data_IF_171399087478
#
_entry.id   IF_171399087478
#
_cell.length_a   1.000
_cell.length_b   1.000
_cell.length_c   1.000
_cell.angle_alpha   90.00
_cell.angle_beta   90.00
_cell.angle_gamma   90.00
#
_symmetry.space_group_name_H-M   'P 1'
#
loop_
_entity.id
_entity.type
_entity.pdbx_description
1 polymer ?
#
# COMPACT_ATOMS: atom_id res chain seq x y z
N UNK A 1 -11.70 -9.09 17.09
CA UNK A 1 -12.18 -8.49 16.54
C UNK A 1 -13.56 -8.32 17.68
N UNK A 2 -13.31 -6.48 17.38
CA UNK A 2 -14.90 -5.59 17.80
C UNK A 2 -16.18 -6.28 17.38
N UNK A 3 -17.51 -5.71 17.74
CA UNK A 3 -18.48 -5.78 17.12
C UNK A 3 -18.48 -5.38 15.74
N UNK A 4 -18.05 -3.82 15.49
CA UNK A 4 -18.12 -3.62 14.02
C UNK A 4 -17.40 -4.54 13.00
N UNK A 5 -16.23 -4.92 13.41
CA UNK A 5 -15.19 -5.73 12.70
C UNK A 5 -16.10 -7.11 12.44
N UNK A 6 -16.65 -7.59 13.36
CA UNK A 6 -17.15 -8.63 12.90
C UNK A 6 -18.44 -8.96 12.50
N UNK A 7 -19.12 -7.48 12.33
CA UNK A 7 -20.58 -7.08 11.35
C UNK A 7 -19.99 -7.61 9.98
N UNK A 8 -18.87 -6.61 9.88
CA UNK A 8 -17.90 -6.55 7.99
C UNK A 8 -17.46 -8.26 7.76
N UNK A 9 -16.70 -8.53 8.68
CA UNK A 9 -16.59 -10.12 8.52
C UNK A 9 -17.67 -11.29 8.40
N UNK A 10 -18.44 -11.49 8.75
CA UNK A 10 -20.07 -11.89 8.57
C UNK A 10 -20.48 -11.65 7.18
N UNK A 11 -20.92 -10.24 6.91
CA UNK A 11 -21.21 -9.51 5.39
C UNK A 11 -20.48 -10.27 4.63
N UNK A 12 -19.18 -10.15 4.45
CA UNK A 12 -18.28 -10.94 3.39
C UNK A 12 -18.24 -12.02 3.72
N UNK A 13 -18.36 -12.67 4.33
CA UNK A 13 -18.73 -13.89 4.22
C UNK A 13 -19.86 -14.47 3.91
N UNK A 14 -20.79 -14.26 4.56
CA UNK A 14 -21.81 -14.45 3.77
C UNK A 14 -22.19 -14.41 2.36
N UNK A 15 -21.18 -13.16 1.72
CA UNK A 15 -21.61 -12.75 0.03
C UNK A 15 -20.81 -13.95 -0.07
N UNK A 16 -19.40 -14.55 0.27
CA UNK A 16 -18.36 -15.84 0.03
C UNK A 16 -19.31 -16.76 -0.31
N UNK A 17 -20.12 -17.28 0.57
CA UNK A 17 -20.69 -18.29 0.74
C UNK A 17 -22.38 -18.82 -0.37
N UNK A 18 -22.68 -17.42 -0.63
CA UNK A 18 -23.92 -17.40 -1.57
C UNK A 18 -22.98 -17.32 -2.93
N UNK A 19 -22.33 -16.52 -2.79
CA UNK A 19 -21.46 -16.35 -4.52
C UNK A 19 -20.90 -18.41 -5.02
N UNK A 20 -20.25 -18.66 -3.40
CA UNK A 20 -19.87 -19.71 -4.19
C UNK A 20 -21.16 -21.18 -4.72
N UNK A 21 -22.53 -21.28 -3.87
CA UNK A 21 -23.50 -21.59 -3.85
C UNK A 21 -24.28 -21.51 -5.61
N UNK A 22 -24.07 -19.68 -5.80
CA UNK A 22 -24.66 -19.43 -6.85
C UNK A 22 -23.72 -18.21 -7.66
N UNK A 23 -23.51 -18.88 -8.61
CA UNK A 23 -22.09 -18.10 -9.48
C UNK A 23 -22.75 -16.53 -10.52
N UNK A 24 -24.24 -16.13 -10.82
CA UNK A 24 -24.99 -15.38 -10.33
C UNK A 24 -24.82 -13.91 -9.28
N UNK A 25 -24.47 -14.51 -8.74
CA UNK A 25 -24.77 -13.44 -7.60
C UNK A 25 -23.84 -12.00 -7.80
N UNK A 26 -24.38 -11.26 -7.61
CA UNK A 26 -23.72 -9.81 -7.98
C UNK A 26 -22.33 -9.41 -7.07
N UNK A 27 -20.91 -9.28 -8.09
CA UNK A 27 -19.56 -9.18 -7.48
C UNK A 27 -19.83 -8.16 -6.33
N UNK A 28 -19.18 -8.26 -5.07
CA UNK A 28 -18.64 -7.90 -3.73
C UNK A 28 -17.94 -6.39 -4.39
N UNK A 29 -18.76 -5.19 -4.11
CA UNK A 29 -17.87 -3.63 -4.06
C UNK A 29 -17.81 -2.86 -2.95
N UNK A 30 -16.91 -3.37 -1.52
CA UNK A 30 -17.09 -2.83 -0.43
C UNK A 30 -15.73 -1.95 -0.40
N UNK A 31 -15.99 -1.12 0.13
CA UNK A 31 -14.90 0.27 0.64
C UNK A 31 -15.13 0.05 2.60
N UNK A 32 -14.00 -0.18 3.34
CA UNK A 32 -14.22 -0.53 4.64
C UNK A 32 -12.94 0.48 4.79
N UNK A 33 -13.27 1.55 5.49
CA UNK A 33 -12.38 2.54 6.13
C UNK A 33 -12.57 2.72 8.00
N UNK A 34 -11.29 3.00 8.01
CA UNK A 34 -11.14 3.08 9.79
C UNK A 34 -9.48 2.64 10.35
N UNK A 35 -9.30 2.87 11.24
CA UNK A 35 -7.99 2.42 11.52
C UNK A 35 -7.13 1.33 11.47
N UNK A 36 -6.08 0.86 10.84
CA UNK A 36 -5.63 -0.47 10.46
C UNK A 36 -5.19 -1.57 11.18
N UNK A 37 -5.85 -2.39 10.70
CA UNK A 37 -5.41 -4.18 11.17
C UNK A 37 -5.93 -5.21 10.69
N UNK A 38 -6.10 -6.19 10.03
CA UNK A 38 -6.20 -7.79 10.00
C UNK A 38 -5.54 -8.41 9.06
N UNK A 39 -5.25 -9.17 9.02
CA UNK A 39 -4.65 -10.56 8.87
C UNK A 39 -5.60 -11.43 7.54
N UNK A 40 -5.06 -12.21 6.92
CA UNK A 40 -5.38 -13.37 6.54
C UNK A 40 -4.12 -14.40 6.26
N UNK A 41 -5.09 -15.56 6.04
CA UNK A 41 -3.81 -16.58 6.08
C UNK A 41 -3.82 -17.20 4.59
N UNK A 42 -2.77 -17.61 3.91
CA UNK A 42 -2.32 -17.81 2.75
C UNK A 42 -2.37 -20.06 2.38
N UNK A 43 -3.03 -20.63 1.55
CA UNK A 43 -2.70 -21.41 0.47
C UNK A 43 -4.32 -21.96 -0.33
N UNK A 44 -3.99 -22.24 -1.58
CA UNK A 44 -4.20 -23.46 -2.53
C UNK A 44 -3.69 -22.89 -3.96
N UNK A 45 -3.10 -24.00 -4.79
CA UNK A 45 -2.67 -23.75 -5.87
C UNK A 45 -3.81 -23.18 -7.13
N UNK A 46 -5.02 -22.32 -6.78
CA UNK A 46 -6.07 -22.08 -7.35
C UNK A 46 -6.42 -20.70 -7.04
N UNK A 47 -5.57 -19.07 -7.29
CA UNK A 47 -5.87 -18.15 -6.00
C UNK A 47 -7.39 -17.53 -6.67
N UNK A 48 -8.27 -18.15 -5.70
CA UNK A 48 -9.76 -17.90 -5.32
C UNK A 48 -9.74 -16.61 -4.98
N UNK A 49 -9.09 -16.02 -3.72
CA UNK A 49 -8.59 -14.87 -3.00
C UNK A 49 -7.16 -14.72 -2.79
N UNK A 50 -7.24 -13.48 -3.16
CA UNK A 50 -5.91 -12.41 -3.66
C UNK A 50 -5.63 -11.09 -2.74
N UNK A 51 -4.90 -10.97 -1.71
CA UNK A 51 -4.25 -9.83 -0.93
C UNK A 51 -2.71 -8.83 -1.70
N UNK A 52 -4.04 -7.55 -1.96
CA UNK A 52 -2.76 -6.63 -2.69
C UNK A 52 -2.71 -5.24 -1.99
N UNK A 53 -2.19 -4.56 -1.86
CA UNK A 53 -1.45 -3.46 -1.21
C UNK A 53 -1.07 -2.20 -2.47
N UNK A 54 -1.21 -0.71 -1.87
CA UNK A 54 -0.04 -0.08 -3.07
C UNK A 54 1.44 -0.09 -3.13
N UNK A 55 1.73 -0.40 -1.32
CA UNK A 55 2.77 -0.49 -1.55
C UNK A 55 4.07 -1.85 -0.59
N UNK A 56 5.22 -2.06 -0.90
CA UNK A 56 5.72 -2.94 -0.33
C UNK A 56 5.68 -3.53 0.95
N UNK A 57 5.69 -2.31 1.71
CA UNK A 57 5.53 -2.42 3.13
C UNK A 57 4.43 -2.24 3.66
N UNK A 58 3.22 -1.68 2.39
CA UNK A 58 1.93 -2.48 3.31
C UNK A 58 1.44 -3.96 2.84
N UNK A 59 2.25 -4.23 1.56
CA UNK A 59 1.88 -5.29 1.27
C UNK A 59 2.23 -6.75 2.01
N UNK A 60 3.10 -6.43 2.59
CA UNK A 60 4.10 -7.33 3.67
C UNK A 60 3.55 -7.61 4.73
N UNK A 61 2.49 -6.49 4.69
CA UNK A 61 2.07 -6.23 6.83
C UNK A 61 0.56 -6.78 6.55
N UNK A 62 0.03 -7.10 5.11
CA UNK A 62 -1.18 -7.83 5.34
C UNK A 62 -0.71 -9.47 4.54
N UNK A 63 0.58 -10.19 4.76
CA UNK A 63 0.94 -11.22 4.19
C UNK A 63 0.31 -11.38 2.50
N UNK A 64 0.70 -10.31 1.47
CA UNK A 64 0.21 -9.89 0.80
C UNK A 64 1.25 -9.59 -0.50
N UNK A 65 0.84 -8.66 -1.97
CA UNK A 65 1.41 -8.45 -3.08
C UNK A 65 1.35 -7.32 -3.55
N UNK A 66 2.22 -6.42 -3.99
CA UNK A 66 1.69 -5.34 -4.45
C UNK A 66 0.95 -5.57 -5.73
N UNK A 67 0.31 -4.26 -5.87
CA UNK A 67 -0.99 -3.92 -6.83
C UNK A 67 -0.20 -4.48 -8.30
N UNK A 68 1.12 -3.64 -8.65
CA UNK A 68 2.03 -4.00 -9.85
C UNK A 68 2.52 -4.94 -10.46
N UNK A 69 2.94 -5.98 -9.38
CA UNK A 69 3.68 -7.05 -8.86
C UNK A 69 2.20 -8.22 -9.31
N UNK A 70 0.97 -8.01 -8.58
CA UNK A 70 0.04 -8.83 -8.91
C UNK A 70 -0.73 -9.10 -10.37
N UNK A 71 -1.04 -7.31 -10.95
CA UNK A 71 -1.14 -7.54 -11.85
C UNK A 71 -0.58 -7.37 -13.24
N UNK A 72 0.97 -7.61 -13.08
CA UNK A 72 2.23 -7.28 -13.76
C UNK A 72 1.82 -5.76 -14.03
N UNK A 73 1.74 -4.64 -13.51
CA UNK A 73 1.38 -3.31 -14.43
C UNK A 73 2.67 -2.49 -14.45
N UNK A 74 3.06 -1.81 -15.17
CA UNK A 74 4.17 -0.83 -14.96
C UNK A 74 4.50 0.30 -13.88
N UNK A 75 5.31 0.48 -13.51
CA UNK A 75 5.31 1.61 -12.20
C UNK A 75 5.39 3.04 -13.34
N UNK A 76 5.52 3.15 -14.28
CA UNK A 76 5.96 4.16 -15.44
C UNK A 76 4.42 4.51 -16.26
N UNK A 77 3.92 5.58 -16.03
CA UNK A 77 2.43 5.99 -16.64
C UNK A 77 2.44 6.11 -18.30
N UNK A 78 2.62 5.24 -19.34
CA UNK A 78 3.15 5.34 -20.20
C UNK A 78 2.31 4.79 -21.14
N UNK A 79 0.63 5.45 -20.92
CA UNK A 79 0.22 5.25 -22.26
C UNK A 79 -0.50 3.87 -22.65
N UNK A 80 -1.56 3.11 -22.92
CA UNK A 80 -2.27 2.74 -24.10
C UNK A 80 -1.42 1.11 -24.44
N UNK A 81 -0.74 0.90 -23.68
CA UNK A 81 0.75 0.25 -24.64
C UNK A 81 0.97 -0.87 -22.99
N UNK A 82 0.36 -1.36 -22.42
CA UNK A 82 0.75 -2.31 -21.51
C UNK A 82 0.13 -3.33 -21.71
N UNK A 83 -0.29 -3.90 -22.52
CA UNK A 83 -0.98 -4.89 -22.92
C UNK A 83 0.39 -6.14 -22.99
N UNK A 84 -0.03 -6.77 -22.21
CA UNK A 84 0.74 -8.46 -21.90
C UNK A 84 0.88 -8.83 -22.93
N UNK A 85 2.24 -9.00 -23.30
CA UNK A 85 2.00 -10.07 -24.24
C UNK A 85 1.22 -11.37 -23.75
N UNK A 86 0.94 -12.23 -25.00
CA UNK A 86 -0.31 -13.36 -25.04
C UNK A 86 0.41 -14.03 -24.13
N UNK A 87 1.43 -14.61 -24.00
CA UNK A 87 2.09 -15.72 -23.15
C UNK A 87 1.77 -15.28 -21.76
N UNK A 88 2.26 -13.64 -21.20
CA UNK A 88 2.34 -13.47 -20.18
C UNK A 88 0.76 -13.02 -19.22
N UNK A 89 0.18 -12.96 -20.45
CA UNK A 89 -1.38 -12.99 -20.28
C UNK A 89 -2.19 -14.10 -19.78
N UNK A 90 -1.53 -15.44 -20.70
CA UNK A 90 -1.99 -16.50 -20.58
C UNK A 90 -1.38 -17.02 -19.32
N UNK A 91 -0.50 -16.52 -19.11
CA UNK A 91 -0.01 -17.21 -17.19
C UNK A 91 -0.43 -16.67 -16.59
N UNK A 92 -1.30 -15.40 -16.07
CA UNK A 92 -1.66 -14.67 -15.44
C UNK A 92 -3.12 -14.95 -15.49
N UNK A 93 -3.92 -15.86 -16.97
CA UNK A 93 -5.06 -16.40 -16.78
C UNK A 93 -5.23 -18.03 -16.07
N UNK A 94 -4.18 -18.83 -16.12
CA UNK A 94 -3.89 -19.64 -15.31
C UNK A 94 -3.86 -19.45 -13.96
N UNK A 95 -2.88 -18.40 -13.64
CA UNK A 95 -3.29 -17.97 -12.30
C UNK A 95 -4.20 -17.49 -11.38
N UNK A 96 -5.29 -16.43 -12.22
CA UNK A 96 -5.94 -15.49 -11.28
C UNK A 96 -7.72 -16.14 -12.18
N UNK A 97 -7.61 -16.66 -13.40
CA UNK A 97 -8.40 -16.97 -13.78
C UNK A 97 -10.18 -17.80 -12.88
N UNK A 98 -9.56 -18.20 -11.83
CA UNK A 98 -10.78 -18.23 -10.95
C UNK A 98 -10.94 -17.24 -9.90
N UNK A 99 -9.49 -16.56 -9.82
CA UNK A 99 -10.12 -15.32 -8.67
C UNK A 99 -11.47 -15.27 -8.58
N UNK A 100 -11.90 -14.99 -7.21
CA UNK A 100 -13.45 -14.16 -7.35
C UNK A 100 -13.59 -12.90 -6.28
N UNK A 101 -12.41 -13.22 -5.34
CA UNK A 101 -12.60 -12.08 -4.37
C UNK A 101 -11.24 -11.21 -3.89
N UNK A 102 -11.08 -10.19 -4.29
CA UNK A 102 -10.00 -8.95 -4.13
C UNK A 102 -9.74 -8.58 -3.23
N UNK A 103 -8.54 -8.59 -2.07
CA UNK A 103 -8.57 -7.59 -1.11
C UNK A 103 -7.67 -6.17 -1.10
N UNK A 104 -7.88 -5.28 -1.36
CA UNK A 104 -7.47 -3.89 -1.76
C UNK A 104 -6.70 -3.24 -0.68
N UNK A 105 -5.42 -3.39 -0.09
CA UNK A 105 -5.30 -2.32 1.20
C UNK A 105 -4.43 -1.05 0.45
N UNK A 106 -4.55 -0.02 1.86
CA UNK A 106 -3.85 1.32 1.74
C UNK A 106 -4.55 1.75 0.38
N UNK A 107 -5.90 1.99 0.19
CA UNK A 107 -6.44 2.66 -0.97
C UNK A 107 -6.17 3.87 -1.35
N UNK A 108 -6.09 4.95 -0.45
CA UNK A 108 -5.69 6.05 -0.30
C UNK A 108 -4.48 6.40 -1.37
N UNK A 109 -3.35 5.64 -1.34
CA UNK A 109 -2.51 5.47 -1.86
C UNK A 109 -2.94 5.44 -3.46
N UNK A 110 -3.63 4.92 -4.07
CA UNK A 110 -3.97 4.45 -5.24
C UNK A 110 -4.18 5.44 -5.85
N UNK A 111 -4.03 5.57 -7.21
CA UNK A 111 -3.96 6.75 -8.83
C UNK A 111 -5.41 5.97 -9.09
N UNK A 112 -5.94 7.17 -9.69
CA UNK A 112 -7.08 7.00 -10.83
C UNK A 112 -6.64 6.04 -11.91
N UNK A 113 -5.69 6.21 -12.63
CA UNK A 113 -5.10 5.39 -13.71
C UNK A 113 -4.97 4.12 -12.91
N UNK A 114 -4.38 3.60 -11.98
CA UNK A 114 -3.74 2.81 -11.50
C UNK A 114 -4.81 1.66 -11.20
N UNK A 115 -5.91 2.40 -10.66
CA UNK A 115 -7.33 1.73 -10.88
C UNK A 115 -8.26 1.04 -11.98
N UNK A 116 -8.08 2.39 -12.99
CA UNK A 116 -8.47 1.72 -14.37
C UNK A 116 -7.82 0.92 -14.94
N UNK A 117 -6.42 0.76 -14.41
CA UNK A 117 -5.39 -0.06 -15.27
C UNK A 117 -5.80 -1.53 -14.51
N UNK A 118 -5.83 -1.53 -13.44
CA UNK A 118 -6.05 -2.97 -12.50
C UNK A 118 -7.55 -3.59 -13.04
N UNK A 119 -8.77 -2.57 -12.85
CA UNK A 119 -9.95 -2.64 -13.82
C UNK A 119 -10.00 -3.67 -15.30
N UNK A 120 -8.43 -2.92 -16.04
CA UNK A 120 -8.22 -3.35 -17.81
C UNK A 120 -8.09 -4.75 -17.19
N UNK A 121 -6.71 -5.13 -16.55
CA UNK A 121 -6.72 -6.49 -16.33
C UNK A 121 -7.12 -7.34 -15.70
N UNK A 122 -7.85 -6.95 -14.64
CA UNK A 122 -8.61 -7.91 -14.34
C UNK A 122 -9.71 -8.99 -15.74
N UNK A 123 -10.65 -7.60 -16.56
CA UNK A 123 -11.38 -8.13 -17.45
C UNK A 123 -10.72 -8.69 -18.65
N UNK A 124 -9.32 -8.49 -18.99
CA UNK A 124 -8.31 -9.33 -19.52
C UNK A 124 -8.45 -10.71 -19.10
N UNK A 125 -7.91 -10.97 -18.12
CA UNK A 125 -7.84 -11.64 -16.97
C UNK A 125 -8.79 -12.66 -17.31
N UNK A 126 -9.80 -12.47 -16.64
CA UNK A 126 -11.51 -12.97 -16.52
C UNK A 126 -11.55 -13.50 -18.33
N UNK A 127 -11.14 -12.58 -19.23
CA UNK A 127 -11.91 -12.87 -20.94
C UNK A 127 -13.06 -12.23 -20.58
N UNK A 128 -13.73 -11.50 -19.94
CA UNK A 128 -15.36 -10.55 -19.99
C UNK A 128 -14.71 -9.69 -20.53
N UNK A 129 -15.67 -9.47 -22.13
CA UNK A 129 -15.32 -8.33 -22.48
C UNK A 129 -16.61 -7.56 -22.82
N UNK A 130 -17.63 -6.89 -21.74
CA UNK A 130 -18.91 -6.41 -21.80
C UNK A 130 -17.90 -5.39 -20.76
N UNK A 131 -18.51 -4.01 -20.99
CA UNK A 131 -18.73 -2.78 -20.50
C UNK A 131 -19.42 -2.88 -18.82
N UNK A 132 -19.81 -3.64 -18.63
CA UNK A 132 -20.65 -3.88 -17.68
C UNK A 132 -20.32 -5.06 -16.66
N UNK A 133 -19.67 -5.67 -17.12
CA UNK A 133 -18.34 -6.63 -16.49
C UNK A 133 -17.31 -5.74 -15.56
N UNK A 134 -17.75 -4.84 -14.03
CA UNK A 134 -16.79 -4.46 -13.71
C UNK A 134 -15.96 -5.13 -13.02
N UNK A 135 -14.71 -4.60 -12.85
CA UNK A 135 -13.17 -5.42 -12.32
C UNK A 135 -13.52 -6.80 -12.81
N UNK A 136 -14.06 -7.07 -14.43
CA UNK A 136 -14.11 -8.88 -14.95
C UNK A 136 -15.29 -9.80 -13.57
N UNK A 137 -15.85 -9.17 -13.12
CA UNK A 137 -17.10 -9.60 -11.86
C UNK A 137 -16.21 -10.32 -11.11
N UNK A 138 -14.87 -9.93 -10.44
CA UNK A 138 -14.22 -10.03 -9.52
C UNK A 138 -14.69 -9.13 -8.11
N UNK A 139 -15.28 -9.40 -7.01
CA UNK A 139 -15.60 -8.95 -5.82
C UNK A 139 -14.62 -8.43 -5.48
N UNK A 140 -14.72 -6.51 -4.89
CA UNK A 140 -13.30 -6.16 -4.28
C UNK A 140 -13.87 -5.70 -3.25
N UNK A 141 -12.78 -5.86 -2.40
CA UNK A 141 -13.05 -5.47 -0.75
C UNK A 141 -11.77 -4.18 -0.56
N UNK A 142 -11.65 -2.88 -0.73
CA UNK A 142 -10.84 -1.98 -0.91
C UNK A 142 -11.17 -1.58 0.87
N UNK A 143 -9.50 -1.74 1.43
CA UNK A 143 -9.45 -0.38 2.89
C UNK A 143 -8.47 -0.11 2.68
N UNK A 144 -8.99 1.27 3.84
CA UNK A 144 -7.84 2.45 3.55
C UNK A 144 -8.91 3.46 4.07
N UNK A 145 -7.85 4.65 4.74
CA UNK A 145 -8.28 5.56 4.87
C UNK A 145 -8.30 6.79 4.24
N UNK A 146 -8.81 7.55 3.57
CA UNK A 146 -8.68 8.73 2.44
C UNK A 146 -8.42 10.00 3.14
N UNK A 147 -8.10 9.85 4.80
CA UNK A 147 -7.82 11.12 5.17
C UNK A 147 -6.17 11.28 5.57
N UNK A 148 -5.83 9.78 5.15
CA UNK A 148 -4.15 9.91 4.86
C UNK A 148 -3.81 10.50 3.65
N UNK A 149 -2.17 10.03 3.46
CA UNK A 149 -2.05 10.34 1.98
C UNK A 149 -2.15 10.19 0.96
N UNK A 150 -2.85 11.23 0.43
CA UNK A 150 -3.17 10.82 -1.30
C UNK A 150 -2.35 10.33 -2.00
N UNK A 151 -2.31 10.10 -3.64
CA UNK A 151 -1.90 9.87 -4.23
C UNK A 151 -0.53 10.73 -4.87
N UNK A 152 0.37 10.47 -4.84
CA UNK A 152 1.67 11.80 -5.17
C UNK A 152 1.20 12.57 -6.44
N UNK A 153 1.22 13.55 -6.83
CA UNK A 153 0.63 14.74 -7.76
C UNK A 153 -0.30 13.58 -8.93
N UNK A 154 -1.28 13.20 -8.31
CA UNK A 154 -2.30 12.45 -9.26
C UNK A 154 -3.55 12.63 -8.65
N UNK A 155 -4.30 12.06 -9.40
CA UNK A 155 -6.20 12.08 -8.80
C UNK A 155 -6.36 11.12 -7.86
N UNK A 156 -6.75 10.73 -6.73
CA UNK A 156 -7.44 9.60 -6.28
C UNK A 156 -8.80 8.98 -6.86
N UNK A 157 -8.77 7.20 -6.33
CA UNK A 157 -9.34 6.64 -6.90
C UNK A 157 -11.22 7.31 -6.72
N UNK A 158 -11.68 8.06 -5.66
CA UNK A 158 -12.55 8.52 -5.29
C UNK A 158 -13.14 9.64 -6.82
N UNK A 159 -12.12 9.94 -7.46
CA UNK A 159 -12.63 10.96 -8.63
C UNK A 159 -13.35 9.87 -9.54
N UNK A 160 -12.88 8.82 -9.61
CA UNK A 160 -12.92 7.72 -10.80
C UNK A 160 -14.73 7.80 -10.41
N UNK A 161 -15.17 7.26 -11.92
CA UNK A 161 -16.82 6.27 -11.69
C UNK A 161 -16.85 5.02 -11.74
N UNK A 162 -15.81 4.36 -12.02
CA UNK A 162 -15.24 3.15 -11.40
C UNK A 162 -15.28 2.75 -9.59
N UNK A 163 -15.31 4.29 -9.20
CA UNK A 163 -15.32 4.10 -7.96
C UNK A 163 -16.29 4.80 -7.16
N UNK A 164 -17.06 5.51 -7.88
CA UNK A 164 -18.28 6.63 -7.20
C UNK A 164 -19.12 5.78 -7.54
N UNK A 165 -19.61 5.07 -8.58
CA UNK A 165 -20.74 4.65 -8.77
C UNK A 165 -20.83 3.34 -8.52
N UNK A 166 -19.63 2.42 -8.16
CA UNK A 166 -20.00 1.12 -8.20
C UNK A 166 -19.24 0.84 -6.90
N UNK A 167 -18.78 1.60 -5.88
CA UNK A 167 -18.50 1.29 -4.26
C UNK A 167 -19.14 1.33 -3.18
N UNK A 168 -20.05 0.86 -2.34
CA UNK A 168 -20.74 0.89 -1.25
C UNK A 168 -19.46 0.87 -0.15
N UNK A 169 -19.74 2.02 1.01
CA UNK A 169 -19.05 2.03 2.04
C UNK A 169 -19.21 1.59 3.64
N UNK A 170 -17.83 1.30 4.28
CA UNK A 170 -18.63 1.14 5.60
C UNK A 170 -17.23 1.91 6.59
N UNK A 171 -17.66 2.52 7.86
CA UNK A 171 -16.94 3.19 8.26
C UNK A 171 -16.51 2.55 9.78
N UNK A 172 -15.38 2.37 10.04
CA UNK A 172 -15.03 1.43 11.56
C UNK A 172 -14.87 2.90 12.33
N UNK A 173 -15.62 2.57 13.43
CA UNK A 173 -15.39 3.81 14.18
C UNK A 173 -14.36 3.60 15.64
N UNK A 174 -14.18 2.22 16.50
CA UNK A 174 -13.58 1.56 16.64
C UNK A 174 -11.90 1.59 16.70
N UNK A 175 -11.51 2.51 17.06
CA UNK A 175 -10.14 2.27 17.32
C UNK A 175 -9.35 1.37 17.62
N UNK A 176 -8.64 -0.07 17.61
CA UNK A 176 -8.17 -0.63 18.99
C UNK A 176 -6.99 -0.57 18.90
N UNK A 177 -5.98 0.42 17.74
CA UNK A 177 -4.68 0.66 18.35
C UNK A 177 -4.53 1.93 19.23
N UNK A 178 -5.48 2.81 19.64
CA UNK A 178 -5.24 3.72 20.56
C UNK A 178 -6.41 3.05 22.12
N UNK A 179 -6.73 2.12 21.93
CA UNK A 179 -7.82 2.29 23.19
C UNK A 179 -6.99 2.09 24.40
N UNK A 180 -6.21 1.91 24.99
CA UNK A 180 -6.35 2.05 26.42
C UNK A 180 -5.82 3.58 26.69
N UNK A 181 -6.02 4.87 25.64
CA UNK A 181 -5.50 6.28 25.62
C UNK A 181 -6.69 7.20 25.07
N UNK A 182 -7.81 6.58 25.91
CA UNK A 182 -9.27 7.73 24.71
C UNK A 182 -9.16 9.21 24.41
N UNK A 183 -8.16 10.08 25.34
CA UNK A 183 -8.02 11.24 25.30
C UNK A 183 -7.04 11.35 23.91
N UNK A 184 -5.96 10.49 23.76
CA UNK A 184 -4.83 10.34 22.67
C UNK A 184 -5.87 10.11 21.60
N UNK A 185 -6.46 8.89 21.38
CA UNK A 185 -7.44 8.06 20.29
C UNK A 185 -8.20 9.47 19.98
N UNK A 186 -8.93 10.42 20.80
CA UNK A 186 -10.16 11.49 20.42
C UNK A 186 -9.11 12.80 19.86
N UNK A 187 -8.26 13.03 20.28
CA UNK A 187 -6.83 13.81 19.72
C UNK A 187 -6.75 13.31 18.17
N UNK A 188 -6.27 12.34 18.10
CA UNK A 188 -5.35 11.94 16.52
C UNK A 188 -6.99 11.82 15.93
N UNK A 189 -8.41 11.46 16.26
CA UNK A 189 -9.69 11.78 15.20
C UNK A 189 -9.80 12.78 14.57
N UNK A 190 -9.60 14.07 16.20
CA UNK A 190 -9.82 15.47 15.27
C UNK A 190 -8.44 16.08 14.54
N UNK A 191 -7.17 15.82 14.80
CA UNK A 191 -6.31 15.55 13.37
C UNK A 191 -6.74 15.60 12.62
N UNK A 192 -6.97 13.96 12.20
CA UNK A 192 -7.39 13.33 11.48
C UNK A 192 -8.73 14.17 10.37
N UNK A 193 -9.26 15.03 10.46
CA UNK A 193 -10.80 15.22 10.39
C UNK A 193 -10.01 17.47 9.82
N UNK A 194 -8.78 17.72 10.60
CA UNK A 194 -8.74 18.95 10.67
C UNK A 194 -8.46 19.72 9.43
N UNK A 195 -9.36 20.68 9.15
CA UNK A 195 -9.17 21.50 7.63
C UNK A 195 -7.94 22.33 7.81
N UNK A 196 -7.13 22.12 6.73
CA UNK A 196 -6.23 23.43 6.62
C UNK A 196 -6.41 24.69 7.38
N UNK A 197 -7.63 25.57 7.33
CA UNK A 197 -8.17 26.70 7.82
C UNK A 197 -8.55 26.22 9.26
N UNK A 198 -8.87 25.21 9.92
CA UNK A 198 -9.45 25.12 11.44
C UNK A 198 -7.66 25.23 12.25
N UNK A 199 -8.54 26.07 13.16
CA UNK A 199 -7.64 26.28 14.51
C UNK A 199 -7.50 24.76 15.28
N UNK A 200 -6.31 24.21 15.87
CA UNK A 200 -7.23 23.03 16.52
C UNK A 200 -6.85 23.60 18.04
N UNK A 201 -7.46 22.84 18.68
CA UNK A 201 -7.83 22.95 20.43
C UNK A 201 -6.22 23.37 20.95
N UNK A 202 -6.29 24.37 21.83
CA UNK A 202 -5.31 24.73 23.41
C UNK A 202 -4.73 23.26 23.48
N UNK A 203 -6.04 22.34 24.13
CA UNK A 203 -5.52 21.30 24.94
C UNK A 203 -4.41 19.97 23.31
N UNK A 204 -5.08 20.19 22.37
CA UNK A 204 -4.18 19.08 21.80
C UNK A 204 -3.19 19.41 20.73
N UNK A 205 -3.21 20.42 21.07
CA UNK A 205 -1.76 21.65 20.88
C UNK A 205 -0.86 21.46 21.77
N UNK A 206 -1.12 21.38 23.42
CA UNK A 206 -0.08 21.08 24.54
C UNK A 206 0.05 19.66 24.26
N UNK A 207 -0.51 18.91 24.14
CA UNK A 207 -0.54 17.18 24.32
C UNK A 207 1.17 17.40 22.56
N UNK A 208 0.57 18.05 21.92
CA UNK A 208 1.89 17.53 20.57
C UNK A 208 3.21 18.54 21.08
N UNK A 209 2.95 19.41 21.71
CA UNK A 209 4.18 20.32 22.08
C UNK A 209 4.79 19.29 23.46
N UNK A 210 4.47 18.82 24.29
CA UNK A 210 5.05 17.77 25.12
C UNK A 210 5.35 16.95 24.58
N UNK A 211 5.19 16.39 23.48
CA UNK A 211 5.75 15.17 22.45
C UNK A 211 7.18 16.10 21.92
N UNK A 212 7.15 17.56 21.52
CA UNK A 212 8.27 17.70 20.71
C UNK A 212 8.84 17.88 22.01
N UNK A 213 8.68 18.32 23.05
CA UNK A 213 10.14 18.54 24.13
C UNK A 213 10.71 17.22 24.26
N UNK A 214 9.70 16.36 24.66
CA UNK A 214 10.06 14.74 25.18
C UNK A 214 11.43 14.84 23.61
N UNK A 215 11.18 15.11 22.63
CA UNK A 215 11.95 14.64 21.36
C UNK A 215 13.47 15.56 21.70
N UNK A 216 13.12 16.78 21.88
CA UNK A 216 14.41 17.86 21.86
C UNK A 216 15.42 17.52 23.14
N UNK A 217 14.54 16.71 24.48
CA UNK A 217 15.39 16.32 25.21
C UNK A 217 15.75 14.99 24.86
N UNK A 218 16.06 14.20 24.11
CA UNK A 218 15.86 12.95 23.72
C UNK A 218 15.47 12.23 24.55
N UNK A 219 14.29 12.21 25.44
CA UNK A 219 13.18 10.87 26.12
C UNK A 219 12.77 10.09 25.06
N UNK A 220 13.41 9.49 24.28
CA UNK A 220 12.93 8.52 24.18
C UNK A 220 13.76 6.95 23.38
N UNK A 221 13.30 6.07 23.52
CA UNK A 221 14.54 4.76 23.23
C UNK A 221 15.49 4.70 22.54
N UNK A 222 16.58 5.14 22.50
CA UNK A 222 17.80 5.41 21.51
C UNK A 222 17.59 4.48 20.08
N UNK A 223 16.80 3.74 20.25
CA UNK A 223 16.67 2.58 19.20
C UNK A 223 15.26 2.89 18.74
N UNK A 224 14.30 4.04 18.66
CA UNK A 224 13.04 4.14 18.36
C UNK A 224 12.98 4.60 16.71
N UNK A 225 12.23 4.16 16.27
CA UNK A 225 12.17 4.43 15.00
C UNK A 225 11.50 5.77 14.44
N UNK A 226 12.26 6.07 13.76
CA UNK A 226 12.31 7.78 13.46
C UNK A 226 11.42 8.27 11.94
N UNK A 227 10.28 8.85 11.73
CA UNK A 227 9.91 9.34 10.55
C UNK A 227 9.90 10.85 10.31
N UNK A 228 10.49 10.69 9.16
CA UNK A 228 10.51 11.66 8.76
C UNK A 228 9.81 12.22 7.42
N UNK A 229 9.48 13.56 6.89
CA UNK A 229 9.01 14.09 5.21
C UNK A 229 9.32 13.97 4.53
N UNK A 230 10.69 13.67 4.19
CA UNK A 230 11.67 13.73 2.93
C UNK A 230 13.06 12.80 3.30
N UNK A 231 13.18 11.65 2.26
CA UNK A 231 14.03 10.89 1.68
C UNK A 231 15.19 11.34 2.54
N UNK A 232 15.50 12.95 1.74
CA UNK A 232 16.92 13.60 2.55
C UNK A 232 16.99 13.57 4.04
N UNK A 233 16.16 13.57 4.99
CA UNK A 233 16.14 13.52 5.88
C UNK A 233 16.20 12.20 6.52
N UNK A 234 15.45 10.99 6.25
CA UNK A 234 15.39 9.62 6.33
C UNK A 234 17.07 9.34 6.18
N UNK A 235 17.69 9.64 4.86
CA UNK A 235 19.37 9.44 4.68
C UNK A 235 20.28 9.46 5.37
N UNK A 236 20.12 11.24 6.22
CA UNK A 236 20.72 11.58 6.78
C UNK A 236 20.76 10.99 8.24
N UNK A 237 19.61 10.91 8.71
CA UNK A 237 19.20 10.21 9.91
C UNK A 237 20.11 8.46 9.74
N UNK A 238 19.42 7.64 8.98
CA UNK A 238 19.96 6.18 8.62
C UNK A 238 21.66 6.36 9.10
N UNK A 239 22.01 7.08 8.12
CA UNK A 239 23.85 7.36 7.99
C UNK A 239 24.28 7.47 8.99
N UNK A 240 23.77 8.68 9.98
CA UNK A 240 24.22 8.86 11.16
C UNK A 240 24.15 7.85 12.27
N UNK A 241 23.13 6.80 12.63
CA UNK A 241 22.41 5.61 12.76
C UNK A 241 23.55 4.99 12.69
N UNK A 242 23.64 4.34 11.73
CA UNK A 242 24.86 3.32 10.95
C UNK A 242 26.07 3.43 11.66
N UNK A 243 26.34 4.49 11.64
CA UNK A 243 27.96 5.17 11.90
C UNK A 243 28.14 4.50 13.56
N UNK A 244 26.58 5.22 14.40
CA UNK A 244 26.80 5.06 15.57
C UNK A 244 26.72 3.88 15.98
N UNK A 245 25.88 2.77 15.72
CA UNK A 245 25.02 1.63 16.34
C UNK A 245 25.98 0.18 15.54
N UNK A 246 26.63 0.74 14.33
CA UNK A 246 26.78 -0.36 13.41
C UNK A 246 28.58 -1.06 13.64
N UNK A 247 29.29 -1.78 13.50
CA UNK A 247 30.50 -1.62 13.22
C UNK A 247 30.86 -2.61 11.99
N UNK A 248 32.22 -2.43 11.30
CA UNK A 248 32.52 -3.21 10.37
C UNK A 248 31.61 -3.05 9.17
N UNK A 249 31.40 -1.70 8.66
CA UNK A 249 30.47 -1.37 7.55
C UNK A 249 30.81 -1.95 6.48
N UNK A 250 30.27 -2.35 5.55
CA UNK A 250 30.90 -3.19 3.70
C UNK A 250 29.72 -2.07 3.16
N UNK A 251 30.23 -1.29 2.08
CA UNK A 251 29.97 -0.45 0.94
C UNK A 251 29.70 -1.21 -0.22
N UNK A 252 28.37 -1.02 -0.76
CA UNK A 252 28.17 -1.97 -2.00
C UNK A 252 27.80 -1.01 -3.34
N UNK A 253 28.55 -1.22 -4.23
CA UNK A 253 27.72 0.11 -5.45
C UNK A 253 26.66 -0.96 -6.53
N UNK A 254 25.96 0.47 -7.00
CA UNK A 254 25.51 -0.66 -8.16
C UNK A 254 26.10 -0.43 -9.12
N UNK A 255 25.89 -2.05 -9.89
CA UNK A 255 26.25 -2.72 -11.22
C UNK A 255 25.90 -2.41 -12.13
N UNK A 256 25.64 -1.65 -13.06
CA UNK A 256 24.93 -1.39 -14.64
C UNK A 256 25.14 -2.07 -15.54
N UNK A 257 24.62 -3.61 -15.48
CA UNK A 257 24.84 -4.31 -16.59
C UNK A 257 24.77 -3.90 -18.18
N UNK A 258 24.08 -2.58 -18.37
CA UNK A 258 23.38 -1.90 -19.59
C UNK A 258 24.28 -1.32 -20.17
N UNK A 259 25.95 -1.27 -19.48
CA UNK A 259 26.91 -0.45 -19.77
C UNK A 259 28.09 -1.94 -20.95
N UNK A 260 27.59 -1.97 -21.90
CA UNK A 260 28.50 -2.42 -22.75
C UNK A 260 30.01 -1.89 -23.05
N UNK A 261 30.99 -2.83 -22.74
CA UNK A 261 32.42 -2.10 -22.82
C UNK A 261 32.66 -1.83 -23.82
N UNK A 262 32.37 0.01 -23.61
CA UNK A 262 33.12 0.26 -24.88
C UNK A 262 34.69 0.56 -24.56
N UNK A 263 35.68 -0.18 -24.81
CA UNK A 263 36.89 -0.07 -24.32
C UNK A 263 37.62 0.62 -25.57
N UNK A 264 37.76 1.89 -24.72
CA UNK A 264 38.37 2.71 -25.28
C UNK A 264 39.26 3.60 -24.27
N UNK A 265 40.61 3.24 -24.54
CA UNK A 265 41.71 3.83 -23.13
C UNK A 265 41.44 5.20 -23.40
N UNK A 266 41.30 5.70 -22.22
CA UNK A 266 42.00 6.72 -21.41
C UNK A 266 40.41 7.09 -20.17
N UNK A 267 40.95 7.21 -19.25
CA UNK A 267 40.94 7.45 -17.60
C UNK A 267 38.89 7.86 -17.44
N UNK A 268 38.31 7.08 -17.68
CA UNK A 268 36.66 6.89 -17.35
C UNK A 268 36.12 6.80 -15.99
N UNK A 269 36.14 8.25 -15.22
CA UNK A 269 35.76 8.33 -14.31
C UNK A 269 34.12 8.28 -14.26
N UNK A 270 33.59 6.81 -13.46
CA UNK A 270 32.47 6.26 -13.70
C UNK A 270 31.86 7.11 -13.20
N UNK A 271 30.63 8.12 -13.68
CA UNK A 271 29.03 8.35 -12.95
C UNK A 271 28.72 7.50 -12.40
N UNK A 272 28.78 7.31 -11.02
CA UNK A 272 28.58 6.61 -9.48
C UNK A 272 27.28 7.35 -9.60
N UNK A 273 26.19 7.40 -10.39
CA UNK A 273 24.85 8.77 -10.02
C UNK A 273 24.15 8.04 -9.07
N UNK A 274 23.91 6.57 -8.46
CA UNK A 274 23.61 6.33 -7.38
C UNK A 274 24.32 6.52 -5.93
N UNK A 275 23.62 6.46 -4.95
CA UNK A 275 24.19 6.65 -3.39
C UNK A 275 24.54 5.24 -3.08
N UNK A 276 25.74 4.71 -3.04
CA UNK A 276 26.38 3.37 -2.39
C UNK A 276 25.43 2.83 -1.24
N UNK A 277 25.02 1.44 -1.22
CA UNK A 277 24.56 0.92 -0.21
C UNK A 277 25.35 0.51 0.94
N UNK A 278 25.63 1.11 2.29
CA UNK A 278 26.30 0.86 3.61
C UNK A 278 25.14 -0.10 3.95
N UNK A 279 25.84 -1.50 4.46
CA UNK A 279 25.27 -2.51 5.29
C UNK A 279 26.50 -2.66 6.46
N UNK A 280 25.61 -3.87 7.54
CA UNK A 280 26.72 -3.72 8.51
C UNK A 280 25.42 -4.82 9.33
N UNK A 281 26.62 -6.03 10.52
CA UNK A 281 25.99 -6.95 11.22
C UNK A 281 25.27 -5.49 12.19
N UNK A 282 23.83 -5.89 12.22
CA UNK A 282 22.84 -5.62 12.94
C UNK A 282 22.32 -4.64 12.77
N UNK A 283 22.55 -3.80 11.24
CA UNK A 283 21.79 -3.02 10.75
C UNK A 283 20.21 -3.42 10.55
N UNK A 284 19.55 -2.35 11.07
CA UNK A 284 17.89 -2.39 10.91
C UNK A 284 17.91 -2.36 9.49
N UNK A 285 17.20 -3.26 8.24
CA UNK A 285 17.05 -2.95 7.06
C UNK A 285 15.33 -3.34 6.71
N UNK A 286 14.95 -2.40 5.54
CA UNK A 286 13.60 -2.77 5.06
C UNK A 286 13.88 -3.28 3.74
N UNK A 287 13.27 -4.36 3.35
CA UNK A 287 13.39 -4.85 1.59
C UNK A 287 12.70 -4.11 0.91
N UNK A 288 13.10 -3.77 0.09
CA UNK A 288 12.29 -2.69 -1.14
C UNK A 288 12.70 -3.03 -2.60
#
# INVERSE_FOLDING_TARGET
MNYEQQEVFYYVREWCTKRLHNPDVEPLRLFITGGAGTEPDENIDEIHTLITAFTGAAAVNVGGVTIHSAFGIGTQHNSLSDNLSCDKLNSYRCKLGTLKLLFVDEVSLIQASLWGAMHSRLTQIMGIHSNTAIFGNVGIVAIGDFYQCSPVASSSIYSSLLWSDHFEYVELKINERQKTNFFFSQMLNRIRKTKKKEDMSKEDRDVLEKCHQRYLNKEYHPEALHLFARNAQVDAHNEEMIEKICTNIRIFYEVNNNDKEIKTNEKTERKKNSKPLRLAKNARVMMT
#
